data_IF_809579191605
#
_entry.id   IF_809579191605
#
_cell.length_a   1.000
_cell.length_b   1.000
_cell.length_c   1.000
_cell.angle_alpha   90.00
_cell.angle_beta   90.00
_cell.angle_gamma   90.00
#
_symmetry.space_group_name_H-M   'P 1'
#
loop_
_entity.id
_entity.type
_entity.pdbx_description
1 polymer ?
#
# COMPACT_ATOMS: atom_id res chain seq x y z
N UNK A 1 -13.26 -1.14 -16.38
CA UNK A 1 -12.22 -2.27 -16.33
C UNK A 1 -12.36 -2.72 -15.04
N UNK A 2 -12.11 -4.12 -15.63
CA UNK A 2 -12.27 -5.43 -14.10
C UNK A 2 -11.03 -6.06 -13.95
N UNK A 3 -10.17 -6.14 -13.07
CA UNK A 3 -9.00 -6.89 -12.59
C UNK A 3 -9.88 -7.68 -11.87
N UNK A 4 -8.86 -9.26 -11.81
CA UNK A 4 -9.41 -10.09 -10.90
C UNK A 4 -8.12 -10.96 -10.83
N UNK A 5 -7.70 -11.38 -9.49
CA UNK A 5 -7.30 -12.34 -9.08
C UNK A 5 -7.50 -13.63 -9.84
N UNK A 6 -6.15 -14.43 -10.52
CA UNK A 6 -6.48 -16.01 -10.59
C UNK A 6 -6.86 -17.09 -10.03
N UNK A 7 -7.73 -17.86 -10.10
CA UNK A 7 -8.63 -18.97 -8.79
C UNK A 7 -7.12 -19.47 -8.73
N UNK A 8 -6.35 -20.28 -9.52
CA UNK A 8 -5.19 -21.02 -8.85
C UNK A 8 -4.42 -20.21 -7.83
N UNK A 9 -3.87 -18.82 -7.67
CA UNK A 9 -3.38 -17.90 -6.73
C UNK A 9 -4.30 -17.46 -5.34
N UNK A 10 -5.67 -17.36 -5.84
CA UNK A 10 -6.40 -17.39 -4.64
C UNK A 10 -5.96 -18.92 -3.83
N UNK A 11 -6.27 -19.95 -4.57
CA UNK A 11 -6.93 -21.39 -3.71
C UNK A 11 -4.98 -21.69 -3.39
N UNK A 12 -4.32 -20.92 -3.67
CA UNK A 12 -2.59 -21.11 -3.19
C UNK A 12 -2.35 -20.11 -1.76
N UNK A 13 -2.91 -19.26 -1.66
CA UNK A 13 -2.96 -18.08 -0.65
C UNK A 13 -3.76 -18.80 0.17
N UNK A 14 -4.99 -19.05 -0.25
CA UNK A 14 -5.46 -19.47 1.32
C UNK A 14 -5.33 -21.08 1.96
N UNK A 15 -4.65 -21.94 1.24
CA UNK A 15 -3.74 -23.17 1.75
C UNK A 15 -2.72 -22.96 2.43
N UNK A 16 -1.70 -21.18 1.82
CA UNK A 16 -0.50 -21.00 2.81
C UNK A 16 -1.11 -20.31 4.28
N UNK A 17 -2.31 -19.62 4.02
CA UNK A 17 -3.15 -19.02 5.13
C UNK A 17 -3.21 -19.74 6.29
N UNK A 18 -4.23 -20.76 5.89
CA UNK A 18 -4.60 -21.78 6.51
C UNK A 18 -3.69 -22.52 7.47
N UNK A 19 -2.34 -22.90 6.32
CA UNK A 19 -1.60 -23.79 7.35
C UNK A 19 -0.20 -22.92 8.05
N UNK A 20 -0.71 -21.96 7.47
CA UNK A 20 0.19 -20.41 9.12
C UNK A 20 -0.59 -20.07 9.99
N UNK A 21 -2.27 -20.41 9.90
CA UNK A 21 -3.02 -20.32 11.20
C UNK A 21 -2.76 -20.88 11.96
N UNK A 22 -2.99 -20.15 13.71
CA UNK A 22 -2.35 -20.66 14.71
C UNK A 22 -1.20 -21.19 15.14
N UNK A 23 -0.15 -21.26 14.30
CA UNK A 23 1.26 -21.56 14.03
C UNK A 23 1.68 -19.89 15.08
N UNK A 24 2.59 -20.50 16.26
CA UNK A 24 3.47 -19.12 16.51
C UNK A 24 4.63 -19.75 16.05
N UNK A 25 5.32 -20.19 15.58
CA UNK A 25 6.20 -19.74 14.52
C UNK A 25 6.52 -20.45 13.23
N UNK A 26 6.90 -19.79 12.36
CA UNK A 26 6.80 -20.28 10.54
C UNK A 26 8.68 -20.24 10.20
N UNK A 27 8.36 -21.08 9.16
CA UNK A 27 9.89 -21.33 8.67
C UNK A 27 10.05 -19.96 7.56
N UNK A 28 11.18 -18.96 7.22
CA UNK A 28 11.45 -17.92 6.79
C UNK A 28 10.32 -18.47 5.08
N UNK A 29 10.93 -19.69 4.61
CA UNK A 29 11.00 -19.73 3.52
C UNK A 29 9.02 -19.79 3.09
N UNK A 30 8.38 -20.37 4.48
CA UNK A 30 6.87 -20.15 4.19
C UNK A 30 6.46 -18.75 3.85
N UNK A 31 6.88 -18.33 4.91
CA UNK A 31 6.44 -16.38 5.20
C UNK A 31 6.82 -15.61 3.77
N UNK A 32 7.93 -15.95 3.30
CA UNK A 32 8.41 -15.31 2.21
C UNK A 32 7.40 -15.96 0.89
N UNK A 33 7.25 -17.06 0.84
CA UNK A 33 6.33 -17.39 -0.08
C UNK A 33 5.06 -17.07 -0.02
N UNK A 34 4.27 -16.78 1.17
CA UNK A 34 3.23 -16.58 1.31
C UNK A 34 3.46 -14.49 0.83
N UNK A 35 4.75 -13.82 1.67
CA UNK A 35 4.71 -12.58 1.25
C UNK A 35 4.80 -12.00 -0.16
N UNK A 36 5.18 -12.83 -1.17
CA UNK A 36 5.56 -13.06 -2.73
C UNK A 36 4.13 -12.98 -3.12
N UNK A 37 2.94 -13.99 -2.69
CA UNK A 37 2.08 -14.03 -3.62
C UNK A 37 1.00 -12.78 -2.65
N UNK A 38 1.26 -12.41 -1.26
CA UNK A 38 0.22 -11.05 -1.21
C UNK A 38 0.59 -9.86 -2.06
N UNK A 39 2.10 -9.73 -1.77
CA UNK A 39 2.42 -8.47 -2.79
C UNK A 39 1.52 -8.36 -4.22
N UNK A 40 1.54 -9.67 -4.95
CA UNK A 40 0.72 -9.71 -6.04
C UNK A 40 -0.58 -9.41 -5.92
N UNK A 41 -1.43 -9.96 -4.80
CA UNK A 41 -2.70 -9.71 -4.76
C UNK A 41 -2.85 -7.90 -4.32
N UNK A 42 -2.01 -7.31 -3.55
CA UNK A 42 -1.88 -6.27 -3.54
C UNK A 42 -2.38 -5.30 -4.40
N UNK A 43 -2.58 -5.58 -5.47
CA UNK A 43 -3.21 -4.98 -6.94
C UNK A 43 -4.14 -4.80 -7.34
N UNK A 44 -4.67 -5.95 -6.92
CA UNK A 44 -6.25 -5.63 -6.70
C UNK A 44 -7.11 -5.68 -5.55
N UNK A 45 -6.15 -6.21 -4.28
CA UNK A 45 -6.59 -5.76 -3.11
C UNK A 45 -6.10 -4.73 -2.17
N UNK A 46 -5.95 -3.39 -2.35
CA UNK A 46 -5.58 -2.33 -2.48
C UNK A 46 -5.39 -2.23 -0.44
N UNK A 47 -6.45 -2.32 0.28
CA UNK A 47 -6.57 -2.22 1.45
C UNK A 47 -5.19 -3.20 2.51
N UNK A 48 -5.35 -4.00 1.42
CA UNK A 48 -4.13 -5.32 2.30
C UNK A 48 -2.87 -4.77 2.34
N UNK A 49 -2.45 -4.29 1.62
CA UNK A 49 -0.91 -3.40 1.86
C UNK A 49 -0.90 -2.83 2.89
N UNK A 50 -2.03 -2.50 3.58
CA UNK A 50 -1.12 -1.88 5.38
C UNK A 50 -1.11 -3.18 6.09
N UNK A 51 -1.20 -4.40 5.77
CA UNK A 51 -1.27 -5.78 6.88
C UNK A 51 -0.23 -6.37 6.19
N UNK A 52 0.62 -5.89 5.52
CA UNK A 52 1.70 -6.79 4.50
C UNK A 52 3.20 -6.37 5.24
N UNK A 53 3.57 -4.90 5.34
CA UNK A 53 4.52 -4.60 6.26
C UNK A 53 5.12 -4.96 7.30
N UNK A 54 4.54 -5.34 8.19
CA UNK A 54 4.98 -6.41 9.25
C UNK A 54 5.48 -7.27 8.93
N UNK A 55 4.93 -8.29 7.98
CA UNK A 55 4.91 -9.53 7.06
C UNK A 55 6.31 -9.19 6.46
N UNK A 56 6.57 -8.32 5.89
CA UNK A 56 7.79 -7.98 5.07
C UNK A 56 8.80 -8.36 6.24
N UNK A 57 8.58 -7.14 7.49
CA UNK A 57 9.84 -6.41 8.38
C UNK A 57 10.45 -7.94 9.04
N UNK A 58 9.77 -9.04 9.41
CA UNK A 58 9.74 -10.37 9.65
C UNK A 58 10.66 -11.08 8.94
N UNK A 59 10.83 -10.89 8.07
CA UNK A 59 11.58 -11.99 7.10
C UNK A 59 13.21 -11.07 6.86
N UNK A 60 13.22 -9.58 7.33
CA UNK A 60 14.37 -9.38 6.54
C UNK A 60 15.30 -9.79 7.98
N UNK A 61 16.96 -9.51 7.12
CA UNK A 61 18.05 -10.17 8.50
C UNK A 61 18.09 -11.53 8.26
N UNK A 62 17.72 -12.62 7.95
CA UNK A 62 17.30 -13.46 7.89
C UNK A 62 17.95 -14.38 6.49
N UNK A 63 19.23 -15.44 6.43
CA UNK A 63 19.34 -15.69 5.23
C UNK A 63 18.88 -17.46 4.78
N UNK A 64 18.94 -17.97 5.92
CA UNK A 64 18.93 -18.84 6.35
C UNK A 64 17.03 -19.34 5.93
N UNK A 65 16.61 -20.08 4.53
CA UNK A 65 15.16 -20.65 4.19
C UNK A 65 14.08 -21.55 5.85
N UNK A 66 15.72 -21.99 6.54
CA UNK A 66 14.85 -22.96 7.22
C UNK A 66 14.72 -22.45 8.71
N UNK A 67 15.22 -20.81 9.04
CA UNK A 67 15.16 -20.45 9.72
C UNK A 67 13.89 -19.84 10.37
N UNK A 68 13.42 -19.56 11.67
CA UNK A 68 12.22 -20.31 12.28
C UNK A 68 12.02 -18.24 12.55
N UNK A 69 10.61 -18.02 12.33
CA UNK A 69 10.47 -16.71 12.38
C UNK A 69 9.22 -16.94 13.60
N UNK A 70 9.41 -16.15 14.76
CA UNK A 70 8.59 -16.24 15.49
C UNK A 70 7.04 -15.10 15.43
N UNK A 71 5.66 -15.85 15.07
CA UNK A 71 4.70 -14.57 14.57
C UNK A 71 4.10 -13.82 16.22
N UNK A 72 4.74 -12.71 16.20
CA UNK A 72 3.75 -11.36 17.48
C UNK A 72 2.98 -11.96 17.23
N UNK A 73 2.03 -11.22 18.02
CA UNK A 73 0.46 -10.96 18.34
C UNK A 73 -0.11 -10.00 17.02
N UNK A 74 0.48 -8.89 16.90
CA UNK A 74 0.14 -8.49 15.27
C UNK A 74 0.79 -8.77 14.08
N UNK A 75 1.42 -9.40 13.77
CA UNK A 75 1.42 -10.35 12.73
C UNK A 75 0.53 -11.12 12.63
N UNK A 76 0.56 -12.10 13.55
CA UNK A 76 -0.96 -12.93 13.57
C UNK A 76 -2.42 -12.29 13.85
N UNK A 77 -2.68 -11.33 13.95
CA UNK A 77 -3.62 -10.47 13.54
C UNK A 77 -3.72 -10.06 12.19
N UNK A 78 -2.81 -9.61 11.70
CA UNK A 78 -2.50 -8.82 9.42
C UNK A 78 -2.90 -10.66 8.97
N UNK A 79 -2.34 -11.74 9.56
CA UNK A 79 -2.54 -13.18 8.71
C UNK A 79 -4.42 -13.52 8.66
N UNK A 80 -4.86 -12.91 9.88
CA UNK A 80 -6.11 -12.97 9.95
C UNK A 80 -6.99 -12.13 9.20
N UNK A 81 -6.65 -11.12 9.23
CA UNK A 81 -6.58 -9.75 8.17
C UNK A 81 -6.63 -10.16 6.71
N UNK A 82 -5.88 -10.49 6.18
CA UNK A 82 -5.37 -11.05 4.93
C UNK A 82 -6.16 -12.70 4.72
N UNK A 83 -6.88 -13.27 5.72
CA UNK A 83 -7.79 -14.33 5.50
C UNK A 83 -9.19 -14.20 5.06
N UNK A 84 -9.76 -12.96 6.05
CA UNK A 84 -10.72 -12.67 5.78
C UNK A 84 -10.96 -11.67 4.40
N UNK A 85 -9.69 -11.16 4.11
CA UNK A 85 -10.10 -10.32 2.28
C UNK A 85 -10.25 -11.61 1.67
N UNK A 86 -9.49 -12.54 1.65
CA UNK A 86 -9.22 -13.80 0.81
C UNK A 86 -10.52 -14.39 0.43
N UNK A 87 -11.48 -14.65 1.94
CA UNK A 87 -12.36 -14.92 1.72
C UNK A 87 -13.75 -14.04 1.40
N UNK A 88 -13.46 -13.06 2.00
CA UNK A 88 -14.62 -12.30 1.57
C UNK A 88 -14.98 -11.51 0.63
N UNK A 89 -13.38 -11.33 -0.13
CA UNK A 89 -13.02 -10.72 -1.45
C UNK A 89 -13.43 -11.57 -3.05
N UNK A 90 -14.12 -10.31 -3.22
CA UNK A 90 -15.06 -11.67 -4.91
C UNK A 90 -13.98 -10.90 -5.49
N UNK A 91 -12.89 -11.14 -5.60
CA UNK A 91 -11.17 -11.01 -6.36
C UNK A 91 -11.72 -10.73 -7.53
N UNK A 92 -12.49 -9.14 -7.11
CA UNK A 92 -12.49 -8.28 -8.43
C UNK A 92 -12.13 -7.05 -8.17
N UNK A 93 -11.66 -6.12 -8.60
CA UNK A 93 -11.39 -4.52 -8.28
C UNK A 93 -11.90 -3.98 -9.96
N UNK A 94 -12.96 -3.06 -9.35
CA UNK A 94 -13.50 -1.75 -10.71
C UNK A 94 -12.75 -0.87 -10.45
N UNK A 95 -12.49 -0.34 -11.76
CA UNK A 95 -11.52 0.78 -11.82
C UNK A 95 -12.96 1.65 -12.42
N UNK A 96 -13.47 2.79 -11.50
CA UNK A 96 -14.79 3.37 -12.15
C UNK A 96 -14.36 4.34 -13.15
N UNK A 97 -12.74 4.43 -13.78
CA UNK A 97 -12.91 5.13 -15.12
C UNK A 97 -12.42 4.20 -15.67
N UNK A 98 -12.21 4.32 -17.23
CA UNK A 98 -11.47 3.25 -18.12
C UNK A 98 -10.95 4.37 -18.98
N UNK A 99 -10.68 5.34 -18.75
CA UNK A 99 -9.55 6.14 -19.60
C UNK A 99 -9.10 7.29 -18.49
N UNK A 100 -7.63 7.32 -18.13
CA UNK A 100 -6.75 8.02 -17.10
C UNK A 100 -6.44 9.14 -18.30
N UNK A 101 -6.82 10.17 -17.42
CA UNK A 101 -5.70 11.43 -18.07
C UNK A 101 -4.65 11.74 -17.58
N UNK A 102 -3.88 12.39 -18.77
CA UNK A 102 -2.19 11.93 -18.68
C UNK A 102 -1.55 13.16 -18.20
N UNK A 103 -0.43 13.04 -17.88
CA UNK A 103 0.05 14.56 -16.92
C UNK A 103 -0.04 15.81 -18.30
N UNK A 104 0.19 15.24 -19.39
CA UNK A 104 0.50 16.01 -20.89
C UNK A 104 -0.96 16.56 -20.76
N UNK A 105 -1.84 16.25 -20.56
CA UNK A 105 -3.17 16.53 -20.77
C UNK A 105 -4.35 17.44 -19.69
N UNK A 106 -3.53 16.74 -18.42
CA UNK A 106 -4.35 17.48 -16.99
C UNK A 106 -3.23 18.72 -16.70
N UNK A 107 -1.80 18.44 -17.00
CA UNK A 107 -1.33 20.04 -16.60
C UNK A 107 -1.31 20.64 -15.30
N UNK A 108 -1.59 19.41 -14.30
CA UNK A 108 -1.28 20.08 -13.31
C UNK A 108 0.08 19.89 -12.28
N UNK A 109 0.79 20.66 -12.29
CA UNK A 109 2.27 20.72 -11.37
C UNK A 109 2.28 20.71 -9.76
N UNK A 110 2.67 20.02 -9.16
CA UNK A 110 2.96 20.60 -7.30
C UNK A 110 4.20 19.73 -7.26
N UNK A 111 4.58 21.09 -6.17
CA UNK A 111 5.50 20.75 -5.53
C UNK A 111 5.79 20.95 -4.14
N UNK A 112 6.33 20.49 -3.10
CA UNK A 112 6.44 21.26 -1.84
C UNK A 112 8.24 20.84 -1.21
N UNK A 113 8.55 21.77 -0.80
CA UNK A 113 9.74 22.11 0.13
C UNK A 113 9.54 21.45 1.66
N UNK A 114 10.80 21.28 2.06
CA UNK A 114 11.24 20.64 3.36
C UNK A 114 10.79 22.12 4.05
N UNK A 115 11.96 22.06 5.76
CA UNK A 115 11.66 22.22 6.66
C UNK A 115 11.26 24.16 6.51
N UNK A 116 12.34 24.42 5.20
CA UNK A 116 12.62 26.03 5.27
C UNK A 116 11.78 26.67 4.17
N UNK A 117 10.93 25.84 3.59
CA UNK A 117 10.32 26.20 2.56
C UNK A 117 8.78 26.36 2.60
N UNK A 118 8.41 26.22 1.24
CA UNK A 118 6.91 26.51 1.38
C UNK A 118 6.02 25.26 0.47
N UNK A 119 4.83 25.32 -0.28
CA UNK A 119 4.33 24.52 -1.49
C UNK A 119 3.91 25.57 -2.13
N UNK A 120 3.21 24.94 -3.86
CA UNK A 120 3.07 25.44 -4.86
C UNK A 120 2.37 24.75 -5.72
N UNK A 121 1.38 24.83 -6.34
CA UNK A 121 0.63 24.30 -7.52
C UNK A 121 0.27 24.76 -8.66
N UNK A 122 0.42 24.47 -9.48
CA UNK A 122 0.40 25.49 -11.29
C UNK A 122 -0.86 24.20 -12.12
N UNK A 123 -2.14 25.03 -12.38
CA UNK A 123 -2.81 24.32 -13.31
C UNK A 123 -2.91 25.03 -14.36
N UNK A 124 -2.79 25.02 -15.65
CA UNK A 124 -2.84 25.59 -16.55
C UNK A 124 -2.28 27.36 -16.70
N UNK A 125 -3.50 28.22 -16.27
CA UNK A 125 -2.34 29.51 -16.33
C UNK A 125 -2.78 30.01 -14.07
N UNK A 126 -3.68 28.61 -13.85
CA UNK A 126 -3.70 29.30 -12.37
C UNK A 126 -2.59 28.64 -11.96
N UNK A 127 -2.26 29.75 -10.52
CA UNK A 127 -1.16 29.51 -9.48
C UNK A 127 -1.40 29.63 -8.15
N UNK A 128 -0.96 28.95 -7.25
CA UNK A 128 -0.66 29.71 -6.08
C UNK A 128 0.57 28.93 -5.14
N UNK A 129 1.38 29.99 -4.47
CA UNK A 129 2.13 29.51 -3.42
C UNK A 129 1.88 29.41 -2.18
N UNK A 130 2.20 29.15 -1.26
CA UNK A 130 2.36 29.47 0.18
C UNK A 130 3.46 29.17 1.26
N UNK A 131 3.40 29.12 2.33
CA UNK A 131 4.56 28.58 3.62
C UNK A 131 3.38 28.12 3.98
N UNK A 132 4.84 26.93 4.45
CA UNK A 132 3.93 26.00 5.55
C UNK A 132 3.35 26.10 7.30
N UNK A 133 2.42 26.53 7.43
CA UNK A 133 1.82 26.27 8.76
C UNK A 133 2.32 26.14 9.96
N UNK A 134 2.32 26.34 10.72
CA UNK A 134 3.03 25.73 11.68
C UNK A 134 3.33 24.96 12.40
N UNK A 135 1.62 24.18 12.35
CA UNK A 135 1.33 22.82 12.52
C UNK A 135 1.70 21.64 11.41
N UNK A 136 2.04 22.28 10.05
CA UNK A 136 2.41 21.25 9.06
C UNK A 136 3.96 21.03 9.40
N UNK A 137 4.85 21.83 10.06
CA UNK A 137 6.05 22.12 9.76
C UNK A 137 6.89 20.67 10.57
N UNK A 138 6.54 19.73 11.52
CA UNK A 138 6.40 18.25 12.11
C UNK A 138 6.12 17.08 10.97
N UNK A 139 5.23 17.47 9.82
CA UNK A 139 4.78 16.51 8.99
C UNK A 139 6.23 16.50 8.26
N UNK A 140 6.31 14.92 7.85
CA UNK A 140 6.89 14.23 6.52
C UNK A 140 6.45 14.93 5.66
N UNK A 141 8.22 14.93 4.51
CA UNK A 141 7.83 15.62 3.25
C UNK A 141 6.69 14.49 2.20
N UNK A 142 6.45 13.52 2.27
CA UNK A 142 5.48 12.94 1.87
C UNK A 142 4.09 13.49 2.08
N UNK A 143 3.40 13.91 3.34
CA UNK A 143 2.52 14.62 3.64
C UNK A 143 2.61 15.62 2.79
N UNK A 144 3.61 16.49 3.26
CA UNK A 144 3.65 17.96 2.62
C UNK A 144 3.63 17.58 0.90
N UNK A 145 4.34 16.78 0.52
CA UNK A 145 4.30 16.82 -0.56
C UNK A 145 2.88 16.56 -1.23
N UNK A 146 1.78 15.78 -0.67
CA UNK A 146 0.24 15.52 -1.10
C UNK A 146 -0.42 16.82 -0.92
N UNK A 147 -0.19 17.79 -0.02
CA UNK A 147 -0.82 19.12 0.66
C UNK A 147 -0.99 19.64 -0.79
N UNK A 148 -0.26 20.60 -1.13
CA UNK A 148 -0.81 21.16 -2.29
C UNK A 148 -1.82 20.66 -3.60
N UNK A 149 -0.98 19.31 -3.81
CA UNK A 149 -2.38 18.37 -4.71
C UNK A 149 -3.80 18.65 -3.87
N UNK A 150 -4.09 18.36 -2.89
CA UNK A 150 -5.23 18.41 -2.50
C UNK A 150 -5.94 19.80 -2.60
N UNK A 151 -5.00 20.71 -2.26
CA UNK A 151 -5.66 22.28 -2.19
C UNK A 151 -5.61 22.74 -4.12
N UNK A 152 -4.89 22.08 -4.80
CA UNK A 152 -5.01 22.20 -6.41
C UNK A 152 -6.48 21.34 -6.73
N UNK A 153 -6.60 20.42 -6.28
CA UNK A 153 -8.04 19.60 -6.24
C UNK A 153 -9.65 20.48 -6.46
N UNK A 154 -9.13 21.14 -4.95
CA UNK A 154 -10.14 21.97 -4.06
C UNK A 154 -10.50 23.31 -5.15
N UNK A 155 -9.13 23.75 -5.07
CA UNK A 155 -9.00 25.20 -5.77
C UNK A 155 -9.53 25.43 -7.29
N UNK A 156 -9.14 24.32 -8.20
CA UNK A 156 -9.32 24.38 -9.26
C UNK A 156 -10.13 23.78 -10.22
#
# INVERSE_FOLDING_TARGET
MLARLPSDKIQKISNLLFTLKGKRSVMLRELQSLVGLLIFVCTVIIPGRAFLRRLIDLTIGHSSPQYRITLNAESRADLRAWHEFIDNFNGKLCFIFDAWISSDTLRLYSDAAGVHGGYAAVFGSNWFTGEWPPAMQPFHLTIKELFPIVLAVEMF
#
